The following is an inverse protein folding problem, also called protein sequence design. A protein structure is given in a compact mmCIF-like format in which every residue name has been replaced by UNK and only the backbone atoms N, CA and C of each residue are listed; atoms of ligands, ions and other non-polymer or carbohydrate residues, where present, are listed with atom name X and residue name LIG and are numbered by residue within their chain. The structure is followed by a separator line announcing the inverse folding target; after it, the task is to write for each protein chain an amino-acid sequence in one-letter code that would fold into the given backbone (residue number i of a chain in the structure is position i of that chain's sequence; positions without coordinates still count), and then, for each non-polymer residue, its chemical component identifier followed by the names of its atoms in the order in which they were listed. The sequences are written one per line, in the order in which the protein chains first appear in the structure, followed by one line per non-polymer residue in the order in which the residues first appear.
data_IF_364278796670
#
_entry.id   IF_364278796670
#
_cell.length_a   1.000
_cell.length_b   1.000
_cell.length_c   1.000
_cell.angle_alpha   90.00
_cell.angle_beta   90.00
_cell.angle_gamma   90.00
#
_symmetry.space_group_name_H-M   'P 1'
#
loop_
_entity.id
_entity.type
_entity.pdbx_description
1 polymer ?
#
# COMPACT_ATOMS: atom_id res chain seq x y z
N UNK A 1 34.63 -65.36 57.56
CA UNK A 1 34.50 -65.47 56.06
C UNK A 1 32.87 -65.33 55.48
N UNK A 2 31.95 -66.22 55.94
CA UNK A 2 30.78 -66.44 55.77
C UNK A 2 29.49 -65.34 55.51
N UNK A 3 30.08 -64.62 56.85
CA UNK A 3 29.23 -63.44 57.11
C UNK A 3 29.10 -62.61 56.07
N UNK A 4 30.40 -62.15 55.85
CA UNK A 4 30.77 -61.35 55.00
C UNK A 4 30.05 -61.04 53.70
N UNK A 5 30.24 -62.13 53.42
CA UNK A 5 30.17 -63.19 51.57
C UNK A 5 28.28 -62.69 52.38
N UNK A 6 27.72 -62.72 52.79
CA UNK A 6 26.31 -62.90 52.86
C UNK A 6 26.15 -61.76 53.07
N UNK A 7 26.55 -60.76 53.72
CA UNK A 7 26.03 -59.15 53.80
C UNK A 7 26.66 -58.74 52.41
N UNK A 8 27.36 -58.94 51.63
CA UNK A 8 27.62 -58.23 50.11
C UNK A 8 26.78 -59.03 49.38
N UNK A 9 26.47 -59.81 49.00
CA UNK A 9 25.14 -60.73 48.72
C UNK A 9 23.93 -59.94 48.77
N UNK A 10 23.93 -59.64 50.02
CA UNK A 10 22.30 -59.18 50.24
C UNK A 10 22.61 -57.52 49.48
N UNK A 11 23.32 -56.74 49.65
CA UNK A 11 23.86 -55.53 49.47
C UNK A 11 23.66 -55.19 47.57
N UNK A 12 23.91 -56.41 46.74
CA UNK A 12 24.08 -56.42 45.37
C UNK A 12 22.63 -57.14 45.00
N UNK A 13 22.12 -57.69 46.17
CA UNK A 13 20.64 -58.06 45.68
C UNK A 13 19.58 -56.54 46.10
N UNK A 14 19.99 -55.76 46.94
CA UNK A 14 19.13 -54.74 46.92
C UNK A 14 19.14 -53.81 45.79
N UNK A 15 20.22 -53.57 45.45
CA UNK A 15 20.66 -52.30 44.42
C UNK A 15 20.19 -53.20 42.76
N UNK A 16 20.82 -54.44 42.95
CA UNK A 16 19.69 -54.68 41.65
C UNK A 16 18.14 -54.66 41.32
N UNK A 17 17.45 -54.95 42.83
CA UNK A 17 16.13 -54.52 42.85
C UNK A 17 15.71 -52.89 42.74
N UNK A 18 16.37 -52.27 43.14
CA UNK A 18 16.61 -50.81 43.28
C UNK A 18 16.45 -50.44 42.19
N UNK A 19 17.72 -50.37 41.23
CA UNK A 19 17.59 -50.33 39.61
C UNK A 19 16.46 -50.87 38.80
N UNK A 20 15.79 -52.45 39.09
CA UNK A 20 14.38 -52.57 38.52
C UNK A 20 13.31 -51.90 38.69
N UNK A 21 13.44 -51.67 40.25
CA UNK A 21 12.48 -50.53 40.56
C UNK A 21 12.60 -49.08 39.72
N UNK A 22 13.93 -48.61 39.50
CA UNK A 22 13.74 -47.49 38.86
C UNK A 22 13.73 -47.10 37.32
N UNK A 23 13.28 -48.29 36.77
CA UNK A 23 12.99 -48.65 35.39
C UNK A 23 11.45 -48.77 35.44
N UNK A 24 10.98 -49.25 36.71
CA UNK A 24 9.49 -49.34 36.61
C UNK A 24 8.32 -48.17 37.26
N UNK A 25 9.21 -47.03 36.94
CA UNK A 25 8.51 -46.10 37.28
C UNK A 25 8.33 -45.28 35.63
N UNK A 26 7.14 -45.98 35.54
CA UNK A 26 6.19 -45.40 34.58
C UNK A 26 6.21 -43.64 34.37
N UNK A 27 7.11 -43.10 33.08
CA UNK A 27 7.00 -42.07 32.41
C UNK A 27 5.51 -41.32 33.22
N UNK A 28 5.23 -40.72 34.03
CA UNK A 28 4.81 -39.42 34.63
C UNK A 28 4.05 -38.65 33.52
N UNK A 29 3.93 -39.03 32.18
CA UNK A 29 2.93 -38.39 31.10
C UNK A 29 1.75 -38.33 32.48
N UNK A 30 2.07 -36.98 33.20
CA UNK A 30 1.42 -35.63 33.38
C UNK A 30 1.59 -35.06 31.48
N UNK A 31 0.28 -35.37 30.90
CA UNK A 31 0.13 -34.44 29.76
C UNK A 31 -0.86 -32.81 30.64
N UNK A 32 0.52 -32.19 31.04
CA UNK A 32 0.07 -30.81 31.44
C UNK A 32 0.13 -30.59 29.84
N UNK A 33 -1.95 -30.40 29.73
CA UNK A 33 -2.05 -29.72 28.61
C UNK A 33 -1.77 -27.81 28.95
N UNK A 34 -0.21 -27.58 29.07
CA UNK A 34 -0.12 -26.23 28.76
C UNK A 34 -1.31 -25.55 27.59
N UNK A 35 -2.27 -24.73 29.00
CA UNK A 35 -3.47 -24.37 28.29
C UNK A 35 -3.05 -23.47 27.34
N UNK A 36 -3.21 -23.51 25.84
CA UNK A 36 -2.40 -22.54 24.88
C UNK A 36 -2.80 -21.00 25.53
N UNK A 37 -1.35 -20.34 25.32
CA UNK A 37 -1.04 -18.81 25.21
C UNK A 37 -1.88 -18.17 24.65
N UNK A 38 -2.15 -18.55 23.33
CA UNK A 38 -3.67 -18.69 22.59
C UNK A 38 -5.07 -18.06 22.75
N UNK A 39 -5.42 -18.26 23.97
CA UNK A 39 -6.79 -18.33 24.41
C UNK A 39 -6.84 -16.72 24.53
N UNK A 40 -7.47 -15.89 23.23
CA UNK A 40 -7.51 -14.49 23.73
C UNK A 40 -8.13 -14.15 24.85
N UNK A 41 -7.67 -12.76 25.92
CA UNK A 41 -7.78 -12.12 26.62
C UNK A 41 -8.95 -12.47 27.03
N UNK A 42 -9.68 -12.74 27.84
CA UNK A 42 -11.50 -12.16 27.84
C UNK A 42 -11.23 -10.71 28.08
N UNK A 43 -12.31 -10.41 26.79
CA UNK A 43 -12.04 -9.15 26.82
C UNK A 43 -12.88 -7.82 27.91
N UNK A 44 -12.30 -8.13 29.03
CA UNK A 44 -12.78 -6.94 30.17
C UNK A 44 -13.65 -5.70 29.81
N UNK A 45 -14.87 -6.16 29.58
CA UNK A 45 -15.62 -4.89 28.97
C UNK A 45 -15.12 -3.97 30.62
N UNK A 46 -15.21 -2.30 30.70
CA UNK A 46 -14.91 -1.26 31.18
C UNK A 46 -16.44 -1.72 32.22
N UNK A 47 -16.15 -1.22 33.23
CA UNK A 47 -17.11 -1.42 34.26
C UNK A 47 -18.35 -0.34 34.12
N UNK A 48 -19.75 -0.71 34.03
CA UNK A 48 -20.66 0.45 34.06
C UNK A 48 -20.28 1.48 34.66
N UNK A 49 -19.85 1.70 35.61
CA UNK A 49 -19.51 2.88 36.61
C UNK A 49 -18.50 3.92 36.16
N UNK A 50 -17.58 3.38 35.39
CA UNK A 50 -16.30 4.13 34.75
C UNK A 50 -16.68 4.88 34.09
N UNK A 51 -16.88 6.06 34.42
CA UNK A 51 -16.69 7.41 33.82
C UNK A 51 -15.91 7.21 32.49
N UNK A 52 -16.63 7.78 31.34
CA UNK A 52 -15.70 7.54 30.27
C UNK A 52 -15.33 9.32 30.30
N UNK A 53 -14.03 9.46 29.72
CA UNK A 53 -13.56 10.56 29.84
C UNK A 53 -13.95 11.08 28.60
N UNK A 54 -14.87 12.47 29.04
CA UNK A 54 -15.33 12.95 27.76
C UNK A 54 -13.67 13.52 26.35
N UNK A 55 -14.11 13.40 25.65
CA UNK A 55 -13.08 13.64 24.94
C UNK A 55 -13.78 14.99 23.26
N UNK A 56 -13.53 15.86 23.71
CA UNK A 56 -13.95 16.97 23.09
C UNK A 56 -12.29 16.95 22.10
N UNK A 57 -12.71 17.33 20.45
CA UNK A 57 -12.17 17.71 19.50
C UNK A 57 -11.52 19.03 19.63
N UNK A 58 -12.66 20.16 20.39
CA UNK A 58 -12.10 21.35 20.21
C UNK A 58 -12.30 21.26 22.22
N UNK A 59 -11.48 22.62 22.78
CA UNK A 59 -11.87 22.91 23.84
C UNK A 59 -12.45 23.96 23.58
N UNK A 60 -13.66 23.89 24.83
CA UNK A 60 -14.53 24.60 25.20
C UNK A 60 -14.85 26.39 25.12
N UNK A 61 -13.21 26.54 25.26
CA UNK A 61 -12.59 27.85 25.62
C UNK A 61 -12.05 28.44 24.84
N UNK A 62 -12.30 28.42 23.40
CA UNK A 62 -11.27 29.13 22.61
C UNK A 62 -12.39 29.96 21.74
N UNK A 63 -12.25 31.65 21.58
CA UNK A 63 -12.57 32.48 21.14
C UNK A 63 -12.72 32.56 19.68
N UNK A 64 -13.73 32.82 18.99
CA UNK A 64 -13.26 33.11 17.51
C UNK A 64 -12.00 33.82 16.98
N UNK A 65 -11.62 34.91 17.21
CA UNK A 65 -10.30 35.23 17.46
C UNK A 65 -9.02 34.49 17.58
N UNK A 66 -9.17 33.74 18.65
CA UNK A 66 -7.97 32.65 18.87
C UNK A 66 -8.56 31.55 18.00
N UNK A 67 -8.90 31.12 17.44
CA UNK A 67 -9.33 30.16 16.25
C UNK A 67 -8.62 31.22 14.80
N UNK A 68 -8.99 32.46 14.60
CA UNK A 68 -8.31 33.09 13.18
C UNK A 68 -6.65 33.30 13.44
N UNK A 69 -6.35 33.66 14.96
CA UNK A 69 -4.76 33.67 14.96
C UNK A 69 -4.23 32.40 15.17
N UNK A 70 -5.22 31.26 15.01
CA UNK A 70 -4.08 29.87 15.22
C UNK A 70 -3.58 29.78 14.31
N UNK A 71 -4.76 29.42 13.14
CA UNK A 71 -4.91 29.75 11.54
C UNK A 71 -3.38 30.50 11.18
N UNK A 72 -3.18 31.91 11.43
CA UNK A 72 -2.78 32.21 11.04
C UNK A 72 -1.13 32.13 11.22
N UNK A 73 -0.95 31.66 12.84
CA UNK A 73 0.35 30.94 13.48
C UNK A 73 0.69 29.63 12.68
N UNK A 74 -0.12 28.75 12.24
CA UNK A 74 -0.07 27.83 11.36
C UNK A 74 0.11 27.94 9.96
N UNK A 75 -0.19 28.83 9.20
CA UNK A 75 -0.18 29.69 8.09
C UNK A 75 1.51 30.11 7.87
N UNK A 76 2.17 30.93 8.68
CA UNK A 76 3.02 31.77 8.67
C UNK A 76 4.52 30.46 9.18
N UNK A 77 3.77 29.33 10.31
CA UNK A 77 4.87 28.55 10.32
C UNK A 77 5.13 27.62 8.95
N UNK A 78 4.20 27.49 7.82
CA UNK A 78 4.80 26.38 7.19
C UNK A 78 5.07 27.34 5.51
N UNK A 79 4.58 28.53 5.44
CA UNK A 79 4.63 29.25 4.44
C UNK A 79 5.93 29.15 3.71
N UNK A 80 6.94 28.84 4.45
CA UNK A 80 8.58 28.89 3.82
C UNK A 80 9.13 27.42 3.90
N UNK A 81 8.54 26.32 3.34
CA UNK A 81 8.93 25.29 3.30
C UNK A 81 9.77 25.05 2.39
N UNK A 82 11.41 25.19 2.51
CA UNK A 82 12.21 24.66 1.57
C UNK A 82 12.86 23.25 1.75
N UNK A 83 13.63 22.88 1.17
CA UNK A 83 14.36 21.40 0.75
C UNK A 83 15.64 21.59 1.97
N UNK A 84 15.40 20.40 3.11
CA UNK A 84 16.64 20.89 3.95
C UNK A 84 17.96 20.84 3.66
N UNK A 85 18.37 19.97 2.48
CA UNK A 85 19.40 20.14 1.64
C UNK A 85 19.43 20.31 -0.04
N UNK A 86 20.32 20.74 -0.64
CA UNK A 86 20.25 21.01 -2.20
C UNK A 86 20.01 19.31 -2.71
N UNK A 87 19.54 19.54 -3.34
CA UNK A 87 19.10 17.91 -4.49
C UNK A 87 20.67 17.30 -5.11
N UNK A 88 20.89 16.31 -5.15
CA UNK A 88 22.09 15.88 -5.75
C UNK A 88 21.95 15.66 -7.34
N UNK A 89 22.34 16.41 -8.42
CA UNK A 89 21.76 16.36 -9.34
C UNK A 89 22.54 15.92 -10.36
N UNK A 90 24.02 15.48 -10.04
CA UNK A 90 25.09 14.28 -11.02
C UNK A 90 25.30 13.12 -10.75
N UNK A 91 23.83 12.81 -10.89
CA UNK A 91 23.37 11.18 -10.96
C UNK A 91 23.04 10.99 -12.61
N UNK A 92 23.78 9.96 -12.67
CA UNK A 92 23.87 9.65 -14.14
C UNK A 92 22.83 8.14 -13.72
N UNK A 93 21.65 9.04 -14.80
CA UNK A 93 20.26 7.76 -14.81
C UNK A 93 20.70 6.07 -15.16
N UNK A 94 20.24 5.33 -14.60
CA UNK A 94 20.74 3.78 -15.13
C UNK A 94 19.05 2.93 -14.69
N UNK A 95 18.75 2.21 -15.95
CA UNK A 95 17.46 1.39 -15.95
C UNK A 95 17.51 0.89 -14.97
N UNK A 96 18.20 0.15 -13.65
CA UNK A 96 18.17 -0.49 -12.75
C UNK A 96 17.96 0.48 -11.22
N UNK A 97 17.93 1.58 -11.63
CA UNK A 97 17.60 2.21 -10.40
C UNK A 97 16.07 2.69 -10.55
N UNK A 98 15.37 2.14 -9.03
CA UNK A 98 14.38 2.88 -8.92
C UNK A 98 14.45 4.51 -7.95
N UNK A 99 13.38 4.96 -8.97
CA UNK A 99 13.02 6.50 -8.05
C UNK A 99 12.00 5.94 -7.64
N UNK A 100 11.35 7.77 -6.52
CA UNK A 100 10.42 7.74 -6.08
C UNK A 100 8.89 7.66 -6.43
N UNK A 101 8.23 7.49 -6.00
CA UNK A 101 6.82 7.37 -6.96
C UNK A 101 5.96 8.53 -6.53
N UNK A 102 4.49 8.62 -6.68
CA UNK A 102 3.43 9.75 -6.42
C UNK A 102 2.85 9.32 -5.53
N UNK A 103 1.85 9.95 -4.57
CA UNK A 103 0.86 9.87 -4.28
C UNK A 103 -0.32 10.74 -4.89
N UNK A 104 -1.59 9.95 -5.63
CA UNK A 104 -1.89 10.89 -6.30
C UNK A 104 -3.85 10.71 -6.03
N UNK A 105 -4.84 11.55 -6.86
CA UNK A 105 -6.18 11.49 -6.15
C UNK A 105 -6.54 11.28 -7.87
N UNK A 106 -7.67 10.25 -7.92
CA UNK A 106 -8.35 9.77 -9.28
C UNK A 106 -9.45 10.76 -9.14
N UNK A 107 -9.20 11.55 -9.85
CA UNK A 107 -10.72 12.45 -10.01
C UNK A 107 -11.63 11.47 -11.45
N UNK A 108 -11.37 11.37 -12.52
CA UNK A 108 -11.96 10.83 -13.24
C UNK A 108 -11.65 10.41 -14.30
N UNK A 109 -12.51 9.69 -15.51
CA UNK A 109 -12.46 9.57 -16.94
C UNK A 109 -12.64 10.01 -17.95
N UNK A 110 -12.01 10.72 -18.93
CA UNK A 110 -11.89 11.73 -20.18
C UNK A 110 -11.38 10.80 -21.00
N UNK A 111 -12.16 10.82 -22.53
CA UNK A 111 -11.90 10.41 -23.63
C UNK A 111 -10.72 11.47 -24.47
N UNK A 112 -9.96 11.02 -24.95
CA UNK A 112 -9.23 12.05 -25.81
C UNK A 112 -8.92 10.70 -27.34
N UNK A 113 -8.52 11.62 -28.11
CA UNK A 113 -8.31 11.49 -29.73
C UNK A 113 -6.95 11.76 -30.06
N UNK A 114 -6.29 10.27 -30.84
CA UNK A 114 -4.98 10.52 -31.95
C UNK A 114 -4.90 10.79 -32.85
N UNK A 115 -4.16 11.89 -33.44
CA UNK A 115 -4.14 12.54 -34.64
C UNK A 115 -4.53 11.17 -35.68
N UNK A 116 -4.33 9.90 -35.14
CA UNK A 116 -5.06 8.86 -36.56
C UNK A 116 -6.69 8.78 -36.42
N UNK A 117 -7.45 9.81 -35.41
CA UNK A 117 -8.45 9.50 -35.57
C UNK A 117 -9.46 8.72 -34.42
N UNK A 118 -8.61 7.49 -33.83
CA UNK A 118 -8.75 6.68 -33.09
C UNK A 118 -9.55 7.47 -31.32
N UNK A 119 -10.27 7.30 -30.71
CA UNK A 119 -10.68 7.35 -29.36
C UNK A 119 -10.09 6.45 -28.58
N UNK A 120 -9.27 7.02 -27.66
CA UNK A 120 -8.69 6.81 -26.18
C UNK A 120 -9.37 6.97 -24.61
N UNK A 121 -9.76 5.95 -24.11
CA UNK A 121 -10.39 6.28 -22.91
C UNK A 121 -9.01 6.51 -22.29
N UNK A 122 -8.80 7.82 -21.51
CA UNK A 122 -8.03 8.05 -20.56
C UNK A 122 -8.47 8.93 -18.90
N UNK A 123 -7.94 8.15 -17.79
CA UNK A 123 -7.91 8.73 -16.71
C UNK A 123 -7.21 9.76 -16.05
N UNK A 124 -8.26 10.76 -15.61
CA UNK A 124 -7.43 11.98 -15.05
C UNK A 124 -6.87 11.61 -13.35
N UNK A 125 -5.51 11.70 -13.18
CA UNK A 125 -5.01 11.57 -11.78
C UNK A 125 -4.52 12.93 -11.66
N UNK A 126 -4.52 13.48 -10.21
CA UNK A 126 -4.36 14.20 -9.76
C UNK A 126 -3.36 13.71 -9.15
N UNK A 127 -1.91 14.94 -8.97
CA UNK A 127 -0.57 14.93 -7.80
C UNK A 127 -0.93 16.12 -6.79
N UNK A 128 -1.72 15.63 -5.66
CA UNK A 128 -1.55 16.36 -4.70
C UNK A 128 -0.70 17.18 -4.59
N UNK A 129 -0.66 18.41 -3.53
CA UNK A 129 0.93 18.51 -2.73
C UNK A 129 1.40 17.36 -2.00
N UNK A 130 2.50 17.08 -2.44
CA UNK A 130 3.41 15.54 -2.44
C UNK A 130 4.19 16.44 -1.70
N UNK A 131 4.95 15.70 -0.33
CA UNK A 131 6.38 16.31 0.02
C UNK A 131 7.03 15.09 0.30
N UNK A 132 8.48 15.23 0.46
CA UNK A 132 9.32 13.45 0.89
C UNK A 132 9.04 14.15 3.08
N UNK A 133 8.56 13.37 4.02
CA UNK A 133 8.88 13.53 4.83
C UNK A 133 10.12 12.85 5.57
N UNK A 134 10.47 11.60 5.09
CA UNK A 134 11.42 11.27 5.95
C UNK A 134 11.85 10.12 4.93
N UNK A 135 13.38 9.65 4.86
CA UNK A 135 14.12 8.64 4.42
C UNK A 135 14.42 8.18 5.46
N UNK A 136 14.46 6.07 4.95
CA UNK A 136 15.19 5.15 5.69
C UNK A 136 15.86 4.65 5.18
N UNK A 137 17.29 4.21 5.32
CA UNK A 137 18.35 4.06 4.96
C UNK A 137 18.02 2.44 5.20
N UNK A 138 18.41 1.49 3.55
CA UNK A 138 18.43 -0.11 3.47
C UNK A 138 18.95 -0.80 4.85
N UNK A 139 19.51 -0.33 5.60
CA UNK A 139 20.09 -0.71 6.77
C UNK A 139 19.34 -0.60 8.31
N UNK A 140 18.94 0.35 8.60
CA UNK A 140 17.80 0.62 9.16
C UNK A 140 16.42 0.28 8.61
N UNK A 141 16.28 0.07 7.76
CA UNK A 141 14.47 -0.75 7.58
C UNK A 141 14.35 -1.86 7.75
N UNK A 142 13.72 -2.46 8.88
CA UNK A 142 13.63 -3.93 9.45
C UNK A 142 12.33 -4.22 8.65
N UNK A 143 11.88 -4.84 7.64
CA UNK A 143 10.57 -5.91 6.95
C UNK A 143 10.18 -6.25 8.60
N UNK A 144 8.94 -5.88 8.33
CA UNK A 144 8.25 -6.84 9.73
C UNK A 144 7.70 -8.51 9.60
N UNK A 145 8.27 -8.90 8.22
CA UNK A 145 8.52 -10.39 8.05
C UNK A 145 10.07 -10.38 7.83
N UNK A 146 10.80 -11.25 8.58
CA UNK A 146 12.26 -11.76 8.34
C UNK A 146 12.20 -12.44 7.21
N UNK A 147 12.75 -12.11 6.11
CA UNK A 147 12.98 -12.61 4.86
C UNK A 147 13.50 -14.16 5.02
N UNK A 148 13.31 -14.72 4.39
CA UNK A 148 13.76 -15.97 3.96
C UNK A 148 15.70 -16.01 3.49
N UNK A 149 15.54 -14.92 2.84
CA UNK A 149 17.01 -15.00 1.60
C UNK A 149 17.73 -13.67 1.60
N UNK A 150 18.97 -13.83 1.47
CA UNK A 150 19.90 -12.68 1.24
C UNK A 150 19.17 -11.66 -0.15
N UNK A 151 19.26 -10.26 0.77
CA UNK A 151 18.97 -9.56 -1.79
C UNK A 151 19.67 -9.04 -1.74
N UNK A 152 20.32 -9.07 -2.72
CA UNK A 152 21.33 -8.42 -3.39
C UNK A 152 21.64 -7.27 -3.56
N UNK A 153 20.17 -6.43 -3.84
CA UNK A 153 19.72 -5.31 -3.98
C UNK A 153 19.05 -4.48 -2.86
N UNK A 154 18.88 -3.98 -1.93
CA UNK A 154 18.89 -3.68 -0.65
C UNK A 154 18.33 -2.06 -1.06
N UNK A 155 17.36 -1.84 -0.63
CA UNK A 155 16.53 -0.75 -1.46
C UNK A 155 16.17 0.25 0.24
N UNK A 156 16.69 1.20 0.07
CA UNK A 156 15.81 2.20 1.21
C UNK A 156 14.49 2.67 0.63
N UNK A 157 14.20 3.30 2.08
CA UNK A 157 12.60 3.44 2.04
C UNK A 157 12.41 5.03 2.35
N UNK A 158 11.72 5.83 1.50
CA UNK A 158 11.54 6.98 1.20
C UNK A 158 9.48 7.11 1.58
N UNK A 159 9.10 7.83 2.41
CA UNK A 159 8.10 8.69 2.99
C UNK A 159 7.51 9.95 2.16
N UNK A 160 6.41 9.91 1.49
CA UNK A 160 5.98 10.47 1.43
C UNK A 160 4.67 10.89 1.48
N UNK A 161 4.00 12.37 1.96
CA UNK A 161 2.67 12.88 2.19
C UNK A 161 2.93 12.96 1.71
N UNK A 162 1.13 12.97 1.63
CA UNK A 162 -0.16 13.85 0.41
C UNK A 162 -1.40 14.58 1.33
N UNK A 163 -1.65 15.63 0.75
CA UNK A 163 -2.70 16.12 1.19
C UNK A 163 -2.38 17.08 2.33
N UNK A 164 -2.28 18.01 2.63
CA UNK A 164 -2.12 19.14 3.64
C UNK A 164 -3.59 18.87 4.48
N UNK A 165 -3.57 18.94 6.09
CA UNK A 165 -4.29 19.05 6.56
C UNK A 165 -3.87 19.54 7.98
N UNK A 166 -4.94 20.40 8.75
CA UNK A 166 -4.45 21.01 9.62
C UNK A 166 -4.01 19.68 11.06
N UNK A 167 -3.19 20.49 11.46
CA UNK A 167 -2.08 19.98 12.94
C UNK A 167 -3.07 19.51 13.53
N UNK A 168 -4.40 20.01 14.41
CA UNK A 168 -4.97 20.00 15.01
C UNK A 168 -6.22 18.72 15.23
N UNK A 169 -5.89 18.39 13.95
CA UNK A 169 -6.65 16.54 13.55
C UNK A 169 -6.07 15.42 14.06
N UNK A 170 -4.86 15.90 14.09
CA UNK A 170 -3.90 14.74 14.23
C UNK A 170 -3.51 14.65 16.04
N UNK A 171 -2.93 13.30 16.15
CA UNK A 171 -1.94 13.39 17.43
C UNK A 171 -0.72 13.87 17.44
N UNK A 172 -0.80 14.27 18.56
CA UNK A 172 0.77 14.98 18.96
C UNK A 172 1.90 14.16 18.36
N UNK A 173 2.39 13.05 18.28
CA UNK A 173 2.90 11.47 18.12
C UNK A 173 3.20 11.81 16.18
N UNK A 174 1.77 11.64 15.85
CA UNK A 174 1.74 11.79 14.11
C UNK A 174 2.51 12.60 13.71
N UNK A 175 1.66 14.20 14.04
CA UNK A 175 2.93 15.58 13.92
C UNK A 175 4.02 15.07 14.20
N UNK A 176 4.63 14.89 14.35
CA UNK A 176 5.94 14.24 14.96
C UNK A 176 7.16 14.20 14.51
N UNK A 177 6.35 13.08 13.02
CA UNK A 177 7.15 12.66 12.13
C UNK A 177 7.01 13.62 11.65
N UNK A 178 6.52 14.98 10.91
CA UNK A 178 6.84 15.57 10.13
C UNK A 178 7.34 16.78 10.59
N UNK A 179 8.14 17.24 11.95
CA UNK A 179 8.89 17.54 12.68
C UNK A 179 10.47 17.59 11.75
N UNK A 180 11.11 16.25 11.59
CA UNK A 180 12.23 16.07 11.25
C UNK A 180 12.38 16.59 9.62
N UNK A 181 10.93 17.23 8.73
CA UNK A 181 11.03 17.70 7.50
C UNK A 181 10.42 18.79 7.09
N UNK A 182 10.03 19.83 8.61
CA UNK A 182 9.61 20.69 8.51
C UNK A 182 8.13 21.11 7.59
N UNK A 183 7.58 20.32 7.05
CA UNK A 183 6.15 20.12 6.42
C UNK A 183 5.19 20.43 7.13
N UNK A 184 4.15 20.66 6.44
CA UNK A 184 2.62 20.79 7.50
C UNK A 184 2.08 18.90 7.04
N UNK A 185 1.53 18.93 8.64
CA UNK A 185 1.49 17.32 8.66
C UNK A 185 0.42 16.93 7.57
N UNK A 186 0.19 15.50 6.73
CA UNK A 186 -0.38 15.25 5.92
C UNK A 186 -1.08 14.42 5.86
N UNK A 187 -2.65 14.10 4.98
CA UNK A 187 -3.44 13.36 5.63
C UNK A 187 -3.28 11.56 5.29
N UNK A 188 -2.21 11.20 4.41
CA UNK A 188 -1.86 10.48 3.68
C UNK A 188 -0.48 10.22 3.76
N UNK A 189 -0.34 8.97 3.71
CA UNK A 189 1.72 8.41 3.70
C UNK A 189 1.47 7.35 3.02
N UNK A 190 2.88 7.43 2.37
CA UNK A 190 3.11 6.46 1.25
C UNK A 190 4.23 5.99 1.81
N UNK A 191 4.99 4.46 1.33
CA UNK A 191 6.31 4.06 1.31
C UNK A 191 6.56 3.66 0.17
N UNK A 192 7.88 4.11 -0.40
CA UNK A 192 8.34 3.47 -1.91
C UNK A 192 9.56 3.39 -1.16
N UNK A 193 9.66 1.77 -2.38
CA UNK A 193 10.97 1.50 -2.11
C UNK A 193 12.16 2.05 -3.50
N UNK A 194 13.22 2.78 -3.02
CA UNK A 194 14.29 3.65 -4.03
C UNK A 194 15.51 3.40 -3.65
N UNK A 195 15.99 3.47 -5.00
CA UNK A 195 17.73 2.94 -4.78
C UNK A 195 18.49 4.05 -4.18
N UNK A 196 19.43 3.50 -3.24
CA UNK A 196 20.43 4.57 -2.55
C UNK A 196 20.67 6.02 -3.08
N UNK A 197 21.06 5.54 -4.63
CA UNK A 197 21.38 6.85 -4.97
C UNK A 197 19.88 7.82 -5.64
N UNK A 198 18.94 7.32 -5.58
CA UNK A 198 17.94 7.98 -6.33
C UNK A 198 17.03 9.06 -4.61
N UNK A 199 17.98 8.95 -3.77
CA UNK A 199 17.12 9.51 -2.63
C UNK A 199 17.13 11.35 -2.48
N UNK A 200 15.84 11.52 -2.13
CA UNK A 200 15.42 12.76 -1.95
C UNK A 200 15.81 13.72 -0.62
N UNK A 201 15.92 14.88 -0.50
CA UNK A 201 16.26 15.54 0.89
C UNK A 201 14.50 15.50 1.59
N UNK A 202 14.15 15.32 3.04
CA UNK A 202 13.92 15.52 3.37
C UNK A 202 12.43 17.20 3.11
N UNK A 203 11.27 17.24 3.11
CA UNK A 203 11.17 18.22 2.73
C UNK A 203 11.15 18.86 1.22
N UNK A 204 11.32 18.34 0.13
CA UNK A 204 11.18 18.44 -1.75
C UNK A 204 9.61 18.00 -1.69
N UNK A 205 9.33 19.07 -2.27
CA UNK A 205 8.19 19.15 -3.22
C UNK A 205 8.14 18.16 -4.44
N UNK A 206 7.24 17.48 -4.95
CA UNK A 206 7.25 16.67 -5.99
C UNK A 206 5.89 16.92 -6.65
N UNK A 207 6.01 17.33 -7.88
CA UNK A 207 4.95 17.25 -8.99
C UNK A 207 4.65 16.63 -9.97
N UNK A 208 3.60 16.63 -10.85
CA UNK A 208 3.29 15.78 -11.92
C UNK A 208 4.34 15.41 -13.09
N UNK A 209 5.22 16.60 -12.70
CA UNK A 209 6.20 16.41 -13.94
C UNK A 209 7.70 15.26 -13.48
N UNK A 210 7.37 14.96 -12.01
CA UNK A 210 8.18 13.64 -12.08
C UNK A 210 7.93 12.40 -13.19
N UNK A 211 7.44 12.22 -13.95
CA UNK A 211 7.25 11.30 -14.94
C UNK A 211 6.84 12.01 -16.59
N UNK A 212 7.34 11.57 -17.62
CA UNK A 212 7.67 12.49 -18.51
C UNK A 212 6.87 11.94 -18.95
N UNK A 213 5.74 12.75 -20.50
CA UNK A 213 4.95 11.53 -21.08
C UNK A 213 5.74 10.70 -22.30
N UNK A 214 4.48 9.65 -22.59
CA UNK A 214 5.06 8.73 -23.48
C UNK A 214 5.48 7.81 -22.92
N UNK A 215 5.81 8.03 -20.85
CA UNK A 215 6.11 6.86 -20.21
C UNK A 215 5.07 6.02 -19.81
N UNK A 216 5.39 4.66 -19.43
CA UNK A 216 4.81 3.94 -18.65
C UNK A 216 4.95 3.73 -17.25
N UNK A 217 3.76 3.79 -16.44
CA UNK A 217 3.58 3.76 -15.26
C UNK A 217 2.74 2.69 -14.55
N UNK A 218 2.88 2.09 -13.54
CA UNK A 218 1.89 1.23 -12.67
C UNK A 218 1.47 1.90 -11.44
N UNK A 219 0.04 1.60 -11.40
CA UNK A 219 -0.60 2.55 -10.42
C UNK A 219 -1.22 1.71 -9.72
N UNK A 220 -1.27 1.68 -8.17
CA UNK A 220 -1.61 0.67 -7.08
C UNK A 220 -2.79 1.38 -6.64
N UNK A 221 -4.23 0.77 -6.40
CA UNK A 221 -5.52 1.37 -5.62
C UNK A 221 -5.94 0.77 -4.68
N UNK A 222 -6.79 1.11 -3.94
CA UNK A 222 -8.00 -0.29 -3.46
C UNK A 222 -9.42 0.48 -4.17
N UNK A 223 -9.36 -1.08 -4.39
CA UNK A 223 -10.49 -1.08 -5.27
C UNK A 223 -11.99 -0.24 -4.57
N UNK A 224 -12.49 -0.21 -5.55
CA UNK A 224 -14.84 -0.04 -4.69
C UNK A 224 -14.78 -1.01 -3.93
N UNK A 225 -15.40 -0.73 -2.98
CA UNK A 225 -15.82 -1.56 -1.87
C UNK A 225 -17.01 -1.79 -2.32
N UNK A 226 -17.71 -3.43 -2.45
CA UNK A 226 -19.18 -4.25 -3.03
C UNK A 226 -19.32 -4.50 -1.83
N UNK A 227 -19.09 -4.93 -0.78
CA UNK A 227 -19.50 -5.90 0.69
C UNK A 227 -19.72 -6.64 -0.10
N UNK A 228 -20.92 -7.84 1.37
CA UNK A 228 -20.50 -9.29 0.61
C UNK A 228 -21.43 -9.46 0.14
N UNK A 229 -20.60 -10.52 -0.89
CA UNK A 229 -21.22 -10.59 -2.59
C UNK A 229 -21.21 -12.01 -2.26
N UNK A 230 -22.33 -12.87 -3.50
CA UNK A 230 -22.51 -13.92 -3.63
C UNK A 230 -21.54 -14.40 -4.49
N UNK A 231 -21.46 -15.64 -5.21
CA UNK A 231 -20.55 -16.38 -5.65
C UNK A 231 -20.47 -15.77 -7.28
N UNK A 232 -22.06 -15.81 -8.08
CA UNK A 232 -21.63 -15.33 -9.09
C UNK A 232 -21.08 -13.93 -9.69
N UNK A 233 -21.64 -12.78 -8.59
CA UNK A 233 -20.88 -11.60 -8.53
C UNK A 233 -19.51 -11.51 -8.40
N UNK A 234 -18.72 -12.31 -7.25
CA UNK A 234 -18.29 -12.62 -6.61
C UNK A 234 -16.76 -13.20 -7.18
N UNK A 235 -16.97 -14.38 -8.12
CA UNK A 235 -16.40 -15.65 -8.69
C UNK A 235 -16.69 -15.72 -10.23
N UNK A 236 -17.63 -15.04 -10.90
CA UNK A 236 -18.10 -15.02 -11.94
C UNK A 236 -18.95 -16.43 -12.12
N UNK A 237 -19.51 -17.07 -11.32
CA UNK A 237 -20.24 -18.56 -11.35
C UNK A 237 -21.79 -18.27 -12.07
N UNK A 238 -21.80 -19.82 -13.05
CA UNK A 238 -22.86 -19.22 -14.25
C UNK A 238 -24.03 -19.09 -13.25
N UNK A 239 -24.36 -20.02 -12.06
CA UNK A 239 -25.42 -20.07 -11.60
C UNK A 239 -26.26 -21.58 -11.55
N UNK A 240 -27.49 -21.76 -11.98
CA UNK A 240 -28.43 -22.83 -12.42
C UNK A 240 -30.17 -22.04 -13.38
N UNK A 241 -30.02 -22.44 -14.13
CA UNK A 241 -31.04 -22.33 -14.83
C UNK A 241 -32.44 -21.54 -14.07
N UNK A 242 -33.11 -21.29 -14.93
CA UNK A 242 -34.07 -20.42 -14.43
C UNK A 242 -35.30 -21.04 -14.45
N UNK A 243 -35.47 -21.99 -15.26
CA UNK A 243 -37.10 -23.14 -15.87
C UNK A 243 -36.19 -24.20 -15.88
N UNK A 244 -37.30 -25.32 -15.91
CA UNK A 244 -36.91 -26.95 -16.04
C UNK A 244 -36.97 -27.26 -14.59
N UNK A 245 -37.76 -26.62 -13.17
CA UNK A 245 -37.93 -27.65 -12.59
C UNK A 245 -36.73 -26.84 -11.07
N UNK A 246 -36.18 -26.19 -11.53
CA UNK A 246 -35.06 -25.69 -10.46
C UNK A 246 -35.60 -24.96 -9.74
N UNK A 247 -35.62 -25.31 -8.23
CA UNK A 247 -36.20 -24.72 -7.17
C UNK A 247 -35.52 -24.31 -6.03
N UNK A 248 -35.58 -22.64 -6.03
CA UNK A 248 -34.85 -22.38 -5.12
C UNK A 248 -33.21 -21.86 -4.36
N UNK A 249 -32.47 -22.68 -6.30
CA UNK A 249 -30.64 -22.16 -6.06
C UNK A 249 -30.25 -21.97 -7.18
N UNK A 250 -31.18 -21.26 -8.38
CA UNK A 250 -30.64 -20.05 -9.29
C UNK A 250 -29.44 -19.41 -8.88
N UNK A 251 -28.86 -18.89 -7.75
CA UNK A 251 -27.65 -18.37 -7.45
C UNK A 251 -26.51 -19.00 -6.83
N UNK A 252 -27.11 -20.25 -6.27
CA UNK A 252 -26.26 -20.88 -5.47
C UNK A 252 -24.78 -21.53 -6.20
N UNK A 253 -23.75 -21.67 -4.87
CA UNK A 253 -22.54 -22.46 -5.35
C UNK A 253 -22.19 -23.48 -6.39
N UNK A 254 -23.30 -24.60 -6.18
CA UNK A 254 -23.24 -26.01 -6.45
C UNK A 254 -22.55 -26.83 -5.21
N UNK A 255 -21.62 -27.50 -5.95
CA UNK A 255 -21.04 -28.33 -5.22
C UNK A 255 -19.74 -27.97 -4.91
N UNK A 256 -19.28 -27.75 -3.67
CA UNK A 256 -18.11 -27.07 -3.20
C UNK A 256 -16.55 -27.77 -2.84
N UNK A 257 -16.73 -29.46 -2.80
CA UNK A 257 -16.08 -30.18 -2.39
C UNK A 257 -16.25 -31.53 -3.26
N UNK A 258 -14.97 -32.17 -3.32
CA UNK A 258 -14.54 -33.43 -3.89
C UNK A 258 -15.10 -34.45 -2.75
N UNK A 259 -16.53 -35.15 -3.19
CA UNK A 259 -16.40 -36.51 -2.29
C UNK A 259 -15.56 -37.57 -2.13
N UNK A 260 -15.40 -38.11 -1.23
CA UNK A 260 -14.52 -39.59 -0.47
C UNK A 260 -13.96 -39.05 0.66
N UNK A 261 -12.68 -39.97 0.63
CA UNK A 261 -11.80 -39.88 2.18
C UNK A 261 -11.73 -38.81 2.33
N UNK A 262 -11.78 -37.73 1.87
CA UNK A 262 -10.80 -36.61 2.65
C UNK A 262 -12.31 -35.55 3.21
N UNK A 263 -13.40 -36.26 3.19
CA UNK A 263 -14.25 -35.50 4.31
C UNK A 263 -14.44 -33.65 4.34
N UNK A 264 -13.49 -32.85 3.45
CA UNK A 264 -13.31 -31.83 3.80
C UNK A 264 -13.34 -30.96 2.54
N UNK A 265 -13.70 -29.40 2.82
CA UNK A 265 -13.36 -28.29 1.62
C UNK A 265 -12.12 -27.78 1.60
N UNK A 266 -11.38 -28.08 0.54
CA UNK A 266 -9.88 -27.39 0.06
C UNK A 266 -9.71 -26.42 0.53
N UNK A 267 -8.59 -25.20 1.53
CA UNK A 267 -8.33 -24.07 1.46
C UNK A 267 -8.23 -23.33 0.58
N UNK A 268 -8.94 -21.99 0.38
CA UNK A 268 -8.93 -20.93 -0.77
C UNK A 268 -10.33 -21.91 -1.93
N UNK A 269 -11.13 -22.31 -1.86
CA UNK A 269 -12.07 -22.64 -2.66
C UNK A 269 -12.92 -21.31 -2.29
N UNK A 270 -13.55 -21.32 -4.11
CA UNK A 270 -14.57 -19.95 -4.14
C UNK A 270 -15.92 -20.04 -3.95
N UNK A 271 -15.72 -19.38 -2.45
CA UNK A 271 -17.19 -19.19 -1.77
C UNK A 271 -17.75 -17.98 -1.35
N UNK A 272 -19.04 -17.39 -1.58
CA UNK A 272 -19.74 -16.20 -0.91
C UNK A 272 -18.72 -15.14 -0.07
N UNK A 273 -18.76 -13.67 0.03
CA UNK A 273 -17.92 -13.19 0.82
C UNK A 273 -17.55 -11.57 0.73
N UNK A 274 -16.54 -10.86 1.20
CA UNK A 274 -16.44 -9.87 1.14
C UNK A 274 -15.78 -9.51 -0.04
N UNK A 275 -16.35 -8.74 -1.49
CA UNK A 275 -15.38 -8.54 -2.52
C UNK A 275 -15.27 -6.75 -2.48
N UNK A 276 -13.99 -6.64 -3.15
CA UNK A 276 -13.43 -5.62 -3.43
C UNK A 276 -12.93 -4.98 -1.82
N UNK A 277 -12.31 -3.68 -1.66
CA UNK A 277 -11.80 -2.86 -0.80
C UNK A 277 -10.49 -2.93 -0.19
N UNK A 278 -9.60 -3.86 -1.44
CA UNK A 278 -8.52 -4.21 -1.66
C UNK A 278 -7.40 -3.46 -2.43
N UNK A 279 -6.19 -3.86 -2.08
CA UNK A 279 -5.42 -2.62 -2.85
C UNK A 279 -5.03 -3.86 -4.34
N UNK A 280 -5.28 -3.56 -5.28
CA UNK A 280 -4.59 -3.78 -6.73
C UNK A 280 -4.19 -2.78 -7.45
N UNK A 281 -3.51 -3.84 -8.68
CA UNK A 281 -2.58 -2.41 -9.23
C UNK A 281 -2.88 -2.74 -10.86
N UNK A 282 -3.22 -2.10 -11.34
CA UNK A 282 -3.07 -1.74 -12.69
C UNK A 282 -1.52 -1.28 -13.39
N UNK A 283 -1.14 -2.69 -14.28
CA UNK A 283 0.69 -1.88 -14.74
C UNK A 283 0.71 -2.31 -16.17
N UNK A 284 1.67 -0.81 -16.36
CA UNK A 284 1.88 -0.35 -17.65
C UNK A 284 1.11 0.25 -18.64
N UNK A 285 0.74 1.22 -17.88
CA UNK A 285 -0.30 2.12 -18.31
C UNK A 285 0.17 3.52 -19.14
N UNK A 286 0.30 3.63 -20.29
CA UNK A 286 0.98 5.00 -20.78
C UNK A 286 0.23 6.45 -20.39
N UNK A 287 1.55 7.29 -20.36
CA UNK A 287 1.03 8.70 -19.92
C UNK A 287 0.99 9.71 -21.37
N UNK A 288 -0.47 10.18 -21.45
CA UNK A 288 -0.76 10.71 -23.17
C UNK A 288 -0.75 11.92 -22.85
N UNK A 289 -0.64 12.59 -21.49
CA UNK A 289 -1.29 14.34 -21.12
C UNK A 289 0.02 14.37 -20.18
N UNK A 290 0.25 15.83 -19.58
CA UNK A 290 0.39 16.43 -18.18
C UNK A 290 0.26 17.68 -17.98
N UNK A 291 -0.67 18.08 -17.40
CA UNK A 291 -0.74 19.42 -17.12
C UNK A 291 0.33 20.31 -15.71
N UNK A 292 1.32 20.62 -15.83
CA UNK A 292 1.65 21.53 -15.15
C UNK A 292 0.76 22.49 -13.80
N UNK A 293 0.12 23.33 -14.34
CA UNK A 293 -0.71 23.73 -13.28
C UNK A 293 -1.31 23.46 -12.49
N UNK A 294 -2.40 22.54 -13.24
CA UNK A 294 -2.97 21.73 -12.00
C UNK A 294 -2.74 20.34 -11.06
N UNK A 295 -1.20 20.15 -12.10
CA UNK A 295 -0.46 19.14 -11.60
C UNK A 295 -1.35 17.78 -12.09
N UNK A 296 -1.72 17.69 -12.88
CA UNK A 296 -2.82 16.29 -13.57
C UNK A 296 -1.95 15.37 -14.47
N UNK A 297 -1.82 13.99 -14.45
CA UNK A 297 -1.72 12.93 -15.39
C UNK A 297 -3.37 12.50 -16.23
N UNK A 298 -2.94 12.67 -17.47
CA UNK A 298 -3.85 11.78 -18.00
C UNK A 298 -2.99 10.44 -18.38
N UNK A 299 -3.56 9.22 -17.63
CA UNK A 299 -3.14 7.75 -17.86
C UNK A 299 -4.28 7.23 -18.71
N UNK A 300 -3.25 6.15 -19.45
CA UNK A 300 -4.18 5.22 -20.68
C UNK A 300 -5.11 4.27 -19.52
N UNK A 301 -6.41 4.33 -20.18
CA UNK A 301 -6.93 2.94 -19.30
C UNK A 301 -8.25 3.80 -18.51
N UNK A 302 -9.63 3.53 -18.57
CA UNK A 302 -10.50 3.79 -17.79
C UNK A 302 -10.64 2.73 -16.38
N UNK A 303 -9.70 1.36 -16.62
CA UNK A 303 -9.39 0.09 -15.20
C UNK A 303 -8.50 1.40 -14.03
N UNK A 304 -8.40 1.69 -13.65
CA UNK A 304 -7.87 2.32 -12.71
C UNK A 304 -8.56 2.03 -11.13
N UNK A 305 -7.90 1.24 -10.19
CA UNK A 305 -8.29 0.89 -9.50
C UNK A 305 -9.50 1.92 -8.47
N UNK A 306 -9.92 1.86 -7.71
CA UNK A 306 -11.07 2.65 -7.00
C UNK A 306 -11.66 3.56 -7.74
N UNK A 307 -12.92 4.28 -6.76
CA UNK A 307 -13.68 4.89 -6.99
C UNK A 307 -12.97 6.51 -7.63
N UNK A 308 -14.00 7.06 -8.30
CA UNK A 308 -13.46 8.64 -8.46
C UNK A 308 -13.72 9.05 -6.86
N UNK A 309 -12.08 10.46 -6.69
CA UNK A 309 -11.70 10.57 -5.40
C UNK A 309 -11.10 9.83 -4.58
N UNK A 310 -11.07 8.48 -5.28
CA UNK A 310 -10.02 7.98 -4.00
C UNK A 310 -8.71 8.22 -4.35
N UNK A 311 -7.72 7.83 -3.34
CA UNK A 311 -6.09 7.64 -3.30
C UNK A 311 -5.48 6.60 -4.02
N UNK A 312 -4.29 6.66 -5.09
CA UNK A 312 -4.02 5.85 -5.84
C UNK A 312 -2.53 6.28 -5.57
N UNK A 313 -1.43 5.61 -5.65
CA UNK A 313 0.11 5.72 -5.86
C UNK A 313 0.58 5.08 -6.94
N UNK A 314 1.29 6.04 -8.00
CA UNK A 314 1.33 6.27 -9.30
C UNK A 314 3.33 5.81 -8.97
N UNK A 315 3.87 4.94 -9.96
CA UNK A 315 5.78 4.57 -9.98
C UNK A 315 5.79 4.36 -11.42
N UNK A 316 7.22 4.13 -11.45
CA UNK A 316 7.02 3.66 -12.84
C UNK A 316 7.10 2.01 -12.99
N UNK A 317 6.63 1.95 -14.48
CA UNK A 317 6.44 0.44 -14.22
C UNK A 317 7.34 -0.77 -13.89
N UNK A 318 7.23 -2.04 -13.57
CA UNK A 318 7.87 -2.80 -13.16
C UNK A 318 7.67 -3.49 -14.49
N UNK A 319 6.95 -3.51 -15.36
CA UNK A 319 6.71 -4.06 -16.50
C UNK A 319 7.95 -4.30 -17.27
N UNK A 320 8.69 -5.50 -17.79
CA UNK A 320 10.34 -5.46 -18.18
C UNK A 320 9.79 -5.10 -19.90
N UNK A 321 8.70 -5.10 -20.84
CA UNK A 321 8.72 -4.53 -21.73
C UNK A 321 8.52 -3.37 -22.05
N UNK A 322 7.97 -2.79 -20.76
CA UNK A 322 7.68 -1.30 -21.04
C UNK A 322 8.50 -0.85 -19.76
N UNK A 323 9.51 -1.02 -19.70
CA UNK A 323 10.84 -0.19 -19.27
C UNK A 323 11.25 1.10 -19.93
N UNK A 324 11.47 2.14 -19.63
CA UNK A 324 12.21 3.20 -20.17
C UNK A 324 13.54 3.38 -20.71
N UNK A 325 13.40 3.67 -21.78
CA UNK A 325 14.65 3.45 -22.76
C UNK A 325 15.38 4.52 -23.17
N UNK A 326 14.40 5.93 -22.68
CA UNK A 326 15.42 6.96 -23.01
C UNK A 326 15.55 7.47 -21.26
N UNK A 327 16.33 8.85 -21.00
CA UNK A 327 16.60 8.31 -19.31
C UNK A 327 15.54 9.73 -19.17
N UNK A 328 15.64 9.58 -17.61
CA UNK A 328 14.43 9.66 -16.80
C UNK A 328 14.96 10.93 -16.28
N UNK A 329 13.81 12.55 -15.71
CA UNK A 329 14.18 12.73 -14.82
C UNK A 329 14.60 12.49 -13.53
N UNK A 330 16.01 12.74 -12.77
CA UNK A 330 16.42 11.93 -11.90
C UNK A 330 17.14 12.78 -10.81
N UNK A 331 16.97 12.48 -9.62
CA UNK A 331 16.24 11.77 -9.07
C UNK A 331 14.57 12.18 -8.96
N UNK A 332 14.25 13.74 -9.23
CA UNK A 332 12.92 14.14 -9.81
C UNK A 332 13.21 15.11 -10.81
N UNK A 333 12.17 15.61 -11.20
CA UNK A 333 12.15 16.88 -11.99
C UNK A 333 12.53 18.34 -10.61
N UNK A 334 13.51 19.06 -11.09
CA UNK A 334 13.68 20.27 -10.35
C UNK A 334 12.89 21.45 -10.72
N UNK A 335 12.12 22.18 -10.04
CA UNK A 335 11.37 23.50 -10.45
C UNK A 335 12.44 24.62 -10.84
N UNK A 336 12.62 24.98 -11.97
CA UNK A 336 13.18 25.91 -12.49
C UNK A 336 13.11 26.41 -14.16
N UNK A 337 12.89 25.78 -14.63
CA UNK A 337 12.23 25.99 -16.07
C UNK A 337 10.93 26.23 -16.40
N UNK A 338 10.02 27.62 -16.92
CA UNK A 338 8.74 27.71 -17.46
C UNK A 338 8.34 26.37 -18.43
N UNK A 339 7.47 25.23 -17.43
CA UNK A 339 7.15 24.79 -18.92
C UNK A 339 6.00 25.25 -19.30
N UNK A 340 5.42 24.77 -21.01
CA UNK A 340 4.33 24.83 -21.42
C UNK A 340 3.08 24.34 -20.29
N UNK A 341 1.86 24.67 -20.12
CA UNK A 341 0.50 24.28 -18.99
C UNK A 341 0.22 22.96 -19.45
N UNK A 342 0.66 22.57 -20.76
CA UNK A 342 -0.10 21.35 -21.16
C UNK A 342 1.41 20.66 -21.92
N UNK A 343 1.58 19.49 -21.88
CA UNK A 343 2.36 18.62 -22.23
C UNK A 343 1.73 17.60 -22.98
N UNK A 344 1.68 17.24 -24.26
CA UNK A 344 1.16 16.23 -25.24
C UNK A 344 2.18 15.49 -25.55
N UNK A 345 1.71 13.49 -25.59
CA UNK A 345 2.17 12.94 -26.37
C UNK A 345 1.99 13.13 -27.82
N UNK A 346 3.59 13.09 -28.60
CA UNK A 346 3.65 12.72 -29.94
C UNK A 346 2.52 12.20 -30.46
N UNK A 347 1.61 11.36 -30.07
CA UNK A 347 0.67 10.76 -31.26
C UNK A 347 -1.00 11.19 -30.65
N UNK A 348 -0.87 12.47 -29.51
CA UNK A 348 -2.42 12.45 -29.26
C UNK A 348 -2.21 13.71 -30.08
N UNK A 349 -3.69 14.18 -30.07
CA UNK A 349 -4.51 15.19 -31.09
C UNK A 349 -4.51 16.39 -30.33
N UNK A 350 -3.41 17.76 -30.40
CA UNK A 350 -3.70 18.94 -29.22
C UNK A 350 -5.51 19.23 -29.48
N UNK A 351 -5.79 19.67 -28.48
CA UNK A 351 -6.91 20.11 -28.26
C UNK A 351 -7.17 21.90 -29.41
N UNK A 352 -6.04 22.07 -29.29
CA UNK A 352 -5.90 23.69 -30.38
C UNK A 352 -6.06 23.51 -31.25
N UNK A 353 -5.61 21.97 -32.04
CA UNK A 353 -4.85 22.25 -33.35
C UNK A 353 -5.99 22.54 -34.08
N UNK A 354 -5.88 22.30 -35.15
CA UNK A 354 -6.82 22.53 -36.72
C UNK A 354 -7.56 20.77 -36.33
N UNK A 355 -8.57 20.82 -37.05
CA UNK A 355 -9.04 19.99 -37.46
C UNK A 355 -8.46 18.62 -38.25
N UNK A 356 -8.81 17.03 -38.12
CA UNK A 356 -7.84 15.98 -38.46
C UNK A 356 -9.06 16.12 -39.81
N UNK A 357 -7.63 16.46 -41.03
CA UNK A 357 -8.44 15.96 -42.32
C UNK A 357 -7.79 14.62 -42.71
N UNK A 358 -8.26 13.68 -43.17
CA UNK A 358 -7.73 12.15 -43.81
C UNK A 358 -7.59 12.82 -45.27
N UNK A 359 -6.55 12.49 -46.08
CA UNK A 359 -6.75 12.76 -47.61
C UNK A 359 -7.13 11.53 -48.24
N UNK A 360 -8.22 11.42 -48.55
CA UNK A 360 -8.63 10.10 -49.19
C UNK A 360 -7.58 9.59 -50.51
N UNK A 361 -7.12 10.40 -51.05
CA UNK A 361 -6.15 10.11 -51.98
C UNK A 361 -4.73 9.34 -51.42
N UNK A 362 -4.71 8.23 -50.86
CA UNK A 362 -3.74 7.04 -50.65
C UNK A 362 -3.83 5.74 -50.85
#
# INVERSE_FOLDING_TARGET
MSQVLCNILHKTALIQLEEKFRHLIISNNQLIRNKSINLPRPRLRNPTWLTKKHRSLEPNFLTQENKEFLKEVVSDKYQNIQPQSVINTNIEWNSKLKRTGLICKKIGVYPMWLQNGKKISTTLIQVLDNHVVKYISPEEHNPPRKRIEKIINKKGCLIIGAEAADPFLFTKEYCGIFKGSGVIPKKFLARFFVSPEAVLPPGTLLTAMHFPVGHYVDIRGKTTDRGFQGVMKRHGFKGMPASHGVTKTHRRPGNIGGGGEKGRVWPGTKMPGHMGNRYRISRGLKIWRINTKYNVLWVSGQAIPGETNSLVYVYDSLVPSKKPTEPLPFPTFLHGDELPEDIYDKEVHSFEGPSILFDESK
#
